data_IF_742574756119
#
_entry.id   IF_742574756119
#
_cell.length_a   1.000
_cell.length_b   1.000
_cell.length_c   1.000
_cell.angle_alpha   90.00
_cell.angle_beta   90.00
_cell.angle_gamma   90.00
#
_symmetry.space_group_name_H-M   'P 1'
#
loop_
_entity.id
_entity.type
_entity.pdbx_description
1 polymer ?
#
# COMPACT_ATOMS: atom_id res chain seq x y z
N UNK A 1 -5.09 -32.23 3.11
CA UNK A 1 -4.29 -32.09 1.41
C UNK A 1 -2.80 -33.33 1.89
N UNK A 2 -2.48 -33.31 0.29
CA UNK A 2 -1.25 -33.95 0.43
C UNK A 2 -0.17 -32.95 0.35
N UNK A 3 1.17 -33.31 1.00
CA UNK A 3 2.15 -32.35 1.51
C UNK A 3 3.22 -32.73 1.73
N UNK A 4 4.35 -32.32 0.57
CA UNK A 4 5.98 -33.11 1.52
C UNK A 4 6.28 -32.23 2.21
N UNK A 5 7.59 -32.78 3.46
CA UNK A 5 8.24 -31.92 3.98
C UNK A 5 9.51 -31.78 3.57
N UNK A 6 10.09 -30.52 2.71
CA UNK A 6 10.88 -30.33 2.26
C UNK A 6 12.31 -30.17 2.96
N UNK A 7 11.96 -29.44 4.36
CA UNK A 7 12.89 -29.05 5.16
C UNK A 7 12.53 -28.63 6.59
N UNK A 8 13.10 -29.13 7.42
CA UNK A 8 12.77 -28.76 8.99
C UNK A 8 14.17 -28.84 9.41
N UNK A 9 13.66 -27.52 10.46
CA UNK A 9 14.73 -27.24 11.62
C UNK A 9 14.33 -26.88 12.99
N UNK A 10 14.28 -26.72 13.94
CA UNK A 10 13.69 -26.24 15.32
C UNK A 10 12.98 -24.86 14.83
N UNK A 11 11.52 -25.38 15.48
CA UNK A 11 10.78 -23.97 15.17
C UNK A 11 10.27 -23.48 13.69
N UNK A 12 10.84 -24.15 12.52
CA UNK A 12 10.49 -24.10 11.42
C UNK A 12 10.01 -25.32 10.27
N UNK A 13 9.15 -25.34 9.84
CA UNK A 13 8.93 -26.67 8.85
C UNK A 13 8.93 -25.35 7.35
N UNK A 14 9.26 -26.60 6.45
CA UNK A 14 8.92 -25.50 4.86
C UNK A 14 8.47 -27.15 4.12
N UNK A 15 6.98 -26.80 3.55
CA UNK A 15 6.65 -27.98 3.58
C UNK A 15 6.19 -27.90 1.70
N UNK A 16 5.75 -28.61 1.33
CA UNK A 16 5.53 -28.98 -0.59
C UNK A 16 3.50 -29.00 -0.46
N UNK A 17 3.27 -28.45 -1.28
CA UNK A 17 1.45 -28.79 -1.38
C UNK A 17 1.69 -29.17 -2.89
N UNK A 18 0.91 -30.60 -2.43
CA UNK A 18 1.18 -31.53 -4.11
C UNK A 18 -0.47 -30.65 -4.27
N UNK A 19 -0.58 -29.63 -5.35
CA UNK A 19 -1.76 -29.05 -6.25
C UNK A 19 -0.95 -28.63 -7.67
N UNK A 20 -1.66 -28.95 -8.65
CA UNK A 20 -1.25 -28.34 -10.18
C UNK A 20 -1.26 -27.07 -10.52
N UNK A 21 -1.62 -26.22 -9.72
CA UNK A 21 -1.04 -24.84 -9.67
C UNK A 21 -1.80 -23.89 -8.47
N UNK A 22 -1.51 -23.32 -7.60
CA UNK A 22 -1.83 -22.03 -6.50
C UNK A 22 -2.02 -20.98 -7.53
N UNK A 23 -3.06 -20.30 -7.33
CA UNK A 23 -3.43 -18.94 -7.38
C UNK A 23 -3.00 -18.41 -5.72
N UNK A 24 -3.08 -16.72 -6.27
CA UNK A 24 -2.75 -15.98 -5.18
C UNK A 24 -3.81 -15.84 -4.14
N UNK A 25 -4.98 -15.80 -4.36
CA UNK A 25 -6.21 -16.13 -3.12
C UNK A 25 -6.05 -17.80 -2.64
N UNK A 26 -5.49 -18.99 -3.27
CA UNK A 26 -5.23 -19.27 -2.95
C UNK A 26 -4.02 -20.00 -1.64
N UNK A 27 -2.84 -18.94 -2.35
CA UNK A 27 -1.71 -18.96 -1.59
C UNK A 27 -2.46 -18.01 -0.01
N UNK A 28 -3.02 -17.00 0.05
CA UNK A 28 -3.29 -16.17 0.92
C UNK A 28 -4.35 -17.28 1.80
N UNK A 29 -5.02 -17.86 1.41
CA UNK A 29 -5.60 -19.11 1.97
C UNK A 29 -5.25 -19.62 3.00
N UNK A 30 -4.21 -20.22 2.18
CA UNK A 30 -2.83 -21.36 3.30
C UNK A 30 -2.53 -20.15 4.36
N UNK A 31 -2.01 -19.24 4.21
CA UNK A 31 -1.20 -18.15 4.65
C UNK A 31 -2.12 -17.83 5.98
N UNK A 32 -3.45 -17.01 5.94
CA UNK A 32 -4.16 -17.05 7.05
C UNK A 32 -5.11 -18.38 7.81
N UNK A 33 -5.33 -19.14 6.94
CA UNK A 33 -5.24 -20.35 8.09
C UNK A 33 -4.59 -20.98 8.91
N UNK A 34 -3.03 -21.08 8.31
CA UNK A 34 -2.20 -21.53 9.67
C UNK A 34 -1.47 -20.68 10.15
N UNK A 35 -2.18 -19.31 10.04
CA UNK A 35 -1.72 -17.78 10.93
C UNK A 35 -3.06 -18.48 12.11
N UNK A 36 -3.92 -18.97 11.76
CA UNK A 36 -5.18 -19.24 12.67
C UNK A 36 -4.67 -19.88 14.10
N UNK A 37 -3.54 -21.02 13.52
CA UNK A 37 -3.27 -22.14 14.59
C UNK A 37 -2.67 -22.14 15.54
N UNK A 38 -2.83 -22.17 16.81
CA UNK A 38 -2.16 -21.27 18.08
C UNK A 38 -0.68 -21.73 17.86
N UNK A 39 0.29 -20.94 18.38
CA UNK A 39 1.83 -20.99 19.06
C UNK A 39 2.77 -20.81 17.36
N UNK A 40 1.71 -20.59 15.98
CA UNK A 40 1.95 -20.58 14.79
C UNK A 40 2.91 -19.27 14.96
N UNK A 41 3.58 -18.23 14.59
CA UNK A 41 4.69 -16.89 14.63
C UNK A 41 4.28 -16.16 13.63
N UNK A 42 4.98 -17.24 12.51
CA UNK A 42 5.24 -16.76 10.92
C UNK A 42 5.12 -17.95 10.09
N UNK A 43 4.19 -17.20 9.38
CA UNK A 43 3.92 -18.16 7.87
C UNK A 43 4.06 -17.26 6.17
N UNK A 44 4.69 -17.82 5.44
CA UNK A 44 5.02 -17.76 4.45
C UNK A 44 4.57 -18.63 3.33
N UNK A 45 4.05 -17.93 2.00
CA UNK A 45 3.74 -19.09 1.30
C UNK A 45 3.65 -18.49 -0.23
N UNK A 46 4.53 -19.41 -1.06
CA UNK A 46 4.96 -19.00 -2.31
C UNK A 46 4.10 -19.71 -3.39
N UNK A 47 3.48 -19.07 -3.95
CA UNK A 47 2.34 -19.41 -4.91
C UNK A 47 2.92 -19.79 -6.06
N UNK A 48 4.07 -19.92 -6.55
CA UNK A 48 4.81 -20.02 -7.70
C UNK A 48 5.81 -21.38 -7.38
N UNK A 49 6.32 -22.07 -6.32
CA UNK A 49 6.90 -22.79 -6.05
C UNK A 49 5.68 -23.97 -4.74
N UNK A 50 4.87 -23.26 -4.81
CA UNK A 50 3.92 -23.99 -3.56
C UNK A 50 4.49 -24.48 -2.70
N UNK A 51 5.40 -24.26 -2.10
CA UNK A 51 5.35 -23.96 -0.82
C UNK A 51 5.25 -23.49 0.28
N UNK A 52 5.06 -23.51 1.76
CA UNK A 52 4.51 -22.91 2.57
C UNK A 52 5.66 -23.40 3.54
N UNK A 53 6.36 -22.07 4.30
CA UNK A 53 7.51 -21.96 5.35
C UNK A 53 6.43 -21.70 6.59
N UNK A 54 6.38 -22.12 7.59
CA UNK A 54 5.94 -22.08 8.62
C UNK A 54 6.55 -21.95 10.01
N UNK A 55 7.09 -20.76 10.99
CA UNK A 55 7.64 -20.72 12.21
C UNK A 55 6.45 -20.21 13.37
N UNK A 56 6.74 -21.75 14.41
CA UNK A 56 6.10 -22.07 15.41
C UNK A 56 6.59 -22.60 16.59
N UNK A 57 6.02 -21.93 17.61
CA UNK A 57 6.70 -22.25 19.04
C UNK A 57 5.83 -23.25 19.31
N UNK A 58 4.96 -23.74 19.16
CA UNK A 58 3.81 -24.70 19.23
C UNK A 58 4.68 -26.52 18.93
N UNK A 59 3.68 -27.34 19.12
CA UNK A 59 4.44 -28.82 19.08
C UNK A 59 4.41 -29.26 17.82
N UNK A 60 5.33 -29.72 16.89
CA UNK A 60 5.31 -30.03 15.40
C UNK A 60 3.89 -30.70 14.94
N UNK A 61 3.61 -31.69 16.15
CA UNK A 61 2.53 -32.55 15.49
C UNK A 61 1.29 -31.33 15.04
N UNK A 62 1.14 -30.08 15.78
CA UNK A 62 -0.15 -29.22 15.77
C UNK A 62 -0.03 -28.84 13.97
N UNK A 63 1.12 -28.60 13.83
CA UNK A 63 1.39 -28.17 12.15
C UNK A 63 1.00 -28.99 11.74
N UNK A 64 1.39 -30.30 11.55
CA UNK A 64 1.52 -31.50 10.49
C UNK A 64 -0.59 -31.20 10.66
N UNK A 65 -1.23 -31.50 11.59
CA UNK A 65 -2.35 -32.00 11.52
C UNK A 65 -3.08 -30.81 11.09
N UNK A 66 -2.81 -29.47 11.42
CA UNK A 66 -3.70 -28.54 10.91
C UNK A 66 -3.19 -28.57 9.10
N UNK A 67 -2.09 -28.95 8.57
CA UNK A 67 -0.96 -29.26 6.91
C UNK A 67 -2.34 -30.10 6.85
N UNK A 68 -2.32 -31.42 7.41
CA UNK A 68 -3.31 -32.24 7.19
C UNK A 68 -4.74 -32.40 6.77
N UNK A 69 -5.63 -31.40 8.20
CA UNK A 69 -6.96 -31.17 7.80
C UNK A 69 -7.11 -29.93 7.20
N UNK A 70 -6.04 -29.52 6.21
CA UNK A 70 -6.38 -28.17 5.51
C UNK A 70 -6.87 -28.82 3.93
N UNK A 71 -8.27 -27.72 3.72
CA UNK A 71 -8.58 -28.48 2.05
C UNK A 71 -9.14 -26.78 1.60
N UNK A 72 -8.64 -25.87 0.45
CA UNK A 72 -8.91 -25.18 0.17
C UNK A 72 -10.78 -24.46 -0.29
N UNK A 73 -11.91 -25.90 0.11
CA UNK A 73 -13.02 -25.49 0.14
C UNK A 73 -13.37 -25.22 1.38
N UNK A 74 -12.88 -25.95 1.98
CA UNK A 74 -13.04 -25.97 3.47
C UNK A 74 -12.75 -24.24 4.16
N UNK A 75 -11.36 -24.02 3.87
CA UNK A 75 -10.89 -23.02 4.46
C UNK A 75 -10.81 -21.77 3.86
N UNK A 76 -11.63 -21.59 2.21
CA UNK A 76 -12.17 -20.40 2.09
C UNK A 76 -13.33 -20.18 2.33
N UNK A 77 -14.36 -21.52 3.00
CA UNK A 77 -15.57 -20.98 3.60
C UNK A 77 -15.38 -20.55 5.29
N UNK A 78 -14.32 -20.31 5.46
CA UNK A 78 -14.33 -19.75 7.09
C UNK A 78 -13.74 -18.57 7.05
N UNK A 79 -13.55 -17.99 5.88
CA UNK A 79 -13.62 -16.81 5.09
C UNK A 79 -12.23 -15.58 5.87
N UNK A 80 -11.57 -16.19 6.16
CA UNK A 80 -10.17 -15.80 7.13
C UNK A 80 -9.35 -14.77 6.42
N UNK A 81 -9.58 -14.84 5.07
CA UNK A 81 -8.32 -13.98 4.09
C UNK A 81 -9.16 -12.59 4.02
N UNK A 82 -8.96 -10.70 4.25
CA UNK A 82 -9.37 -9.70 3.29
C UNK A 82 -8.99 -9.86 2.25
N UNK A 83 -10.11 -9.14 1.73
CA UNK A 83 -10.70 -8.70 0.37
C UNK A 83 -9.48 -8.43 -0.24
N UNK A 84 -8.46 -7.55 0.33
CA UNK A 84 -7.35 -7.01 -0.16
C UNK A 84 -6.09 -7.20 0.69
N UNK A 85 -5.19 -8.06 -0.37
CA UNK A 85 -4.14 -8.86 0.21
C UNK A 85 -2.81 -7.86 -0.34
N UNK A 86 -1.85 -7.88 0.69
CA UNK A 86 -0.47 -7.00 0.19
C UNK A 86 0.21 -7.78 -1.12
N UNK A 87 -0.23 -9.59 -1.04
CA UNK A 87 0.24 -10.57 -2.28
C UNK A 87 0.44 -9.75 -3.85
N UNK A 88 -1.38 -9.71 -4.07
CA UNK A 88 -1.55 -9.11 -5.44
C UNK A 88 -0.65 -7.80 -5.59
N UNK A 89 -0.96 -6.74 -4.73
CA UNK A 89 0.21 -5.33 -4.67
C UNK A 89 1.56 -5.70 -5.70
N UNK A 90 1.58 -6.64 -4.31
CA UNK A 90 3.19 -6.71 -4.20
C UNK A 90 3.65 -7.77 -5.57
N UNK A 91 2.64 -8.68 -6.24
CA UNK A 91 2.99 -9.14 -7.37
C UNK A 91 2.73 -8.32 -8.73
N UNK A 92 2.08 -7.53 -8.97
CA UNK A 92 1.80 -6.64 -10.28
C UNK A 92 3.05 -5.53 -10.47
N UNK A 93 3.83 -5.60 -8.86
CA UNK A 93 5.20 -4.51 -8.75
C UNK A 93 6.48 -5.50 -9.33
N UNK A 94 5.88 -6.21 -8.45
CA UNK A 94 7.24 -7.46 -8.93
C UNK A 94 7.15 -7.94 -10.69
N UNK A 95 6.52 -7.79 -11.09
CA UNK A 95 5.87 -8.23 -12.89
C UNK A 95 6.74 -7.10 -13.25
N UNK A 96 5.88 -6.21 -12.81
CA UNK A 96 6.16 -4.61 -13.76
C UNK A 96 7.83 -4.42 -13.47
N UNK A 97 8.78 -5.04 -12.60
CA UNK A 97 9.91 -4.57 -12.44
C UNK A 97 10.71 -5.80 -13.34
N UNK A 98 10.13 -6.96 -13.16
CA UNK A 98 11.01 -8.05 -13.93
C UNK A 98 10.63 -7.37 -15.54
N UNK A 99 9.27 -7.26 -15.67
CA UNK A 99 9.32 -6.78 -17.36
C UNK A 99 10.03 -5.70 -17.88
N UNK A 100 10.49 -4.65 -17.21
CA UNK A 100 11.18 -3.45 -16.99
C UNK A 100 12.45 -3.85 -17.34
N UNK A 101 13.25 -4.66 -16.36
CA UNK A 101 14.36 -5.25 -16.64
C UNK A 101 14.78 -6.06 -17.48
N UNK A 102 13.75 -7.34 -17.78
CA UNK A 102 13.81 -8.04 -19.26
C UNK A 102 13.69 -7.43 -20.31
N UNK A 103 12.92 -6.19 -20.59
CA UNK A 103 13.10 -5.35 -21.50
C UNK A 103 14.28 -4.63 -21.93
N UNK A 104 15.00 -4.23 -20.98
CA UNK A 104 15.88 -3.88 -20.94
C UNK A 104 17.07 -4.69 -21.35
N UNK A 105 17.47 -5.60 -20.70
CA UNK A 105 18.28 -6.97 -21.40
C UNK A 105 18.05 -7.20 -22.67
N UNK A 106 16.72 -7.67 -23.06
CA UNK A 106 16.46 -7.75 -24.69
C UNK A 106 16.66 -6.89 -25.46
N UNK A 107 16.13 -5.74 -24.91
CA UNK A 107 16.61 -4.65 -25.97
C UNK A 107 17.56 -4.41 -26.24
N UNK A 108 19.16 -4.56 -25.18
CA UNK A 108 20.17 -4.42 -25.26
C UNK A 108 21.35 -5.44 -26.00
N UNK A 109 20.29 -6.95 -26.02
CA UNK A 109 20.89 -7.77 -26.49
C UNK A 109 20.48 -8.19 -27.51
N UNK A 110 19.79 -7.95 -28.39
CA UNK A 110 18.96 -8.57 -29.55
C UNK A 110 17.90 -7.23 -30.35
N UNK A 111 18.18 -5.90 -30.02
CA UNK A 111 17.74 -4.58 -30.85
C UNK A 111 18.97 -4.33 -31.79
N UNK A 112 19.42 -4.22 -32.89
CA UNK A 112 20.37 -3.49 -33.36
C UNK A 112 20.57 -1.78 -33.15
N UNK A 113 21.73 -1.31 -32.95
CA UNK A 113 21.91 -0.47 -32.69
C UNK A 113 20.67 1.15 -33.04
N UNK A 114 20.40 0.78 -34.60
CA UNK A 114 19.36 2.28 -34.78
C UNK A 114 18.26 2.20 -34.14
N UNK A 115 17.86 0.96 -34.08
CA UNK A 115 16.18 1.05 -33.55
C UNK A 115 16.35 1.20 -31.77
N UNK A 116 16.95 0.89 -30.81
CA UNK A 116 18.00 1.10 -29.97
C UNK A 116 17.66 2.71 -29.60
N UNK A 117 18.73 3.18 -30.71
CA UNK A 117 18.75 4.67 -30.68
C UNK A 117 17.14 5.43 -30.85
N UNK A 118 16.20 4.98 -31.80
CA UNK A 118 15.18 5.35 -32.06
C UNK A 118 14.40 5.06 -30.63
N UNK A 119 14.52 4.56 -30.28
CA UNK A 119 13.78 4.06 -28.52
C UNK A 119 13.77 5.03 -27.28
N UNK A 120 15.67 5.02 -27.11
CA UNK A 120 15.99 6.05 -26.47
C UNK A 120 15.53 7.47 -26.99
N UNK A 121 15.41 7.82 -28.12
CA UNK A 121 15.13 9.20 -28.31
C UNK A 121 13.15 9.45 -28.36
N UNK A 122 12.65 8.07 -28.20
CA UNK A 122 11.32 8.61 -27.78
C UNK A 122 11.08 8.38 -26.29
N UNK A 123 11.67 7.89 -25.50
CA UNK A 123 11.59 7.43 -24.03
C UNK A 123 11.90 8.92 -23.65
N UNK A 124 13.24 9.75 -24.55
CA UNK A 124 13.61 10.93 -23.46
C UNK A 124 12.88 11.55 -23.85
N UNK A 125 11.51 12.34 -24.50
CA UNK A 125 10.80 13.07 -24.94
C UNK A 125 9.64 13.20 -23.63
N UNK A 126 9.44 12.00 -22.86
CA UNK A 126 9.13 12.52 -21.58
C UNK A 126 9.46 13.05 -20.67
N UNK A 127 11.14 13.13 -20.36
CA UNK A 127 11.88 13.99 -19.14
C UNK A 127 12.40 15.11 -19.81
N UNK A 128 12.91 15.25 -21.00
CA UNK A 128 12.71 16.97 -21.67
C UNK A 128 11.51 17.49 -21.45
N UNK A 129 10.30 17.10 -21.90
CA UNK A 129 9.56 17.86 -21.51
C UNK A 129 8.75 18.12 -20.08
N UNK A 130 9.47 17.57 -19.34
CA UNK A 130 9.12 17.43 -17.54
C UNK A 130 10.17 18.53 -17.35
N UNK A 131 11.23 18.61 -17.78
CA UNK A 131 12.12 19.49 -17.40
C UNK A 131 11.77 20.56 -17.78
N UNK A 132 11.01 21.03 -19.06
CA UNK A 132 10.76 22.06 -20.28
C UNK A 132 9.94 22.56 -19.64
N UNK A 133 8.84 22.40 -18.73
CA UNK A 133 7.55 22.57 -18.00
C UNK A 133 7.70 23.05 -16.62
N UNK A 134 9.19 22.72 -15.83
CA UNK A 134 9.27 22.92 -14.65
C UNK A 134 10.20 24.29 -15.17
N UNK A 135 11.14 24.43 -15.75
CA UNK A 135 11.58 25.31 -16.52
C UNK A 135 10.30 27.10 -17.09
N UNK A 136 9.63 26.13 -18.23
CA UNK A 136 8.83 27.54 -18.01
C UNK A 136 7.78 28.23 -17.06
N UNK A 137 7.39 27.34 -16.05
CA UNK A 137 6.93 27.67 -14.73
C UNK A 137 7.59 28.46 -13.75
N UNK A 138 8.60 28.46 -14.22
CA UNK A 138 9.91 29.43 -13.42
C UNK A 138 10.78 28.60 -12.19
N UNK A 139 10.49 27.33 -12.09
CA UNK A 139 10.91 26.32 -11.00
C UNK A 139 12.05 25.41 -11.99
N UNK A 140 13.00 25.69 -11.01
CA UNK A 140 14.05 25.07 -11.15
C UNK A 140 13.93 23.51 -10.25
N UNK A 141 13.62 22.20 -10.96
CA UNK A 141 13.15 21.29 -10.03
C UNK A 141 14.64 20.22 -10.33
N UNK A 142 14.21 19.14 -9.90
CA UNK A 142 14.93 17.95 -10.34
C UNK A 142 14.43 17.65 -11.87
N UNK A 143 13.48 17.45 -11.97
CA UNK A 143 12.67 17.19 -13.08
C UNK A 143 14.06 18.08 -14.47
N UNK A 144 14.56 19.36 -14.21
CA UNK A 144 15.17 19.84 -14.99
C UNK A 144 17.07 18.87 -15.05
N UNK A 145 17.13 18.96 -13.36
CA UNK A 145 18.59 18.13 -13.38
C UNK A 145 18.24 16.50 -14.38
N UNK A 146 17.71 15.95 -14.39
CA UNK A 146 17.19 14.84 -15.27
C UNK A 146 17.19 15.07 -16.67
N UNK A 147 16.45 15.95 -17.26
CA UNK A 147 16.05 16.43 -18.90
C UNK A 147 17.35 16.95 -19.30
N UNK A 148 18.59 17.82 -18.26
CA UNK A 148 19.61 18.03 -18.55
C UNK A 148 20.77 17.30 -18.71
N UNK A 149 20.61 16.18 -18.31
CA UNK A 149 21.68 14.94 -17.98
C UNK A 149 21.09 14.05 -19.56
N UNK A 150 19.67 13.92 -19.75
CA UNK A 150 19.33 12.89 -20.29
C UNK A 150 20.06 13.82 -21.66
N UNK A 151 19.43 15.25 -21.73
CA UNK A 151 19.88 16.15 -23.11
C UNK A 151 21.10 15.92 -23.55
N UNK A 152 21.99 16.55 -22.19
CA UNK A 152 23.44 16.25 -22.60
C UNK A 152 24.04 14.99 -23.24
N UNK A 153 23.45 14.27 -23.05
CA UNK A 153 24.27 12.37 -23.13
C UNK A 153 23.29 12.09 -24.59
N UNK A 154 22.44 12.73 -25.11
CA UNK A 154 22.07 12.59 -26.73
C UNK A 154 22.48 13.25 -27.39
N UNK A 155 22.86 14.50 -27.38
CA UNK A 155 23.30 15.89 -27.89
C UNK A 155 25.06 15.09 -28.01
N UNK A 156 25.41 14.33 -27.52
CA UNK A 156 26.83 13.98 -27.67
C UNK A 156 26.90 12.55 -28.27
N UNK A 157 25.26 12.16 -28.73
CA UNK A 157 25.66 11.00 -29.65
C UNK A 157 25.32 9.11 -28.70
N UNK A 158 25.77 9.93 -27.47
CA UNK A 158 26.07 8.70 -26.14
C UNK A 158 24.40 8.27 -25.80
N UNK A 159 23.65 7.70 -26.67
CA UNK A 159 22.14 6.90 -26.07
C UNK A 159 22.76 5.65 -25.46
N UNK A 160 23.88 4.80 -24.86
CA UNK A 160 23.87 4.00 -24.38
C UNK A 160 23.57 4.59 -22.64
N UNK A 161 24.20 5.62 -22.73
CA UNK A 161 24.16 6.80 -21.22
C UNK A 161 22.64 7.30 -20.87
N UNK A 162 22.37 7.93 -21.77
CA UNK A 162 21.16 8.34 -22.06
C UNK A 162 20.13 7.32 -21.86
N UNK A 163 20.02 6.00 -22.23
CA UNK A 163 19.09 5.18 -22.04
C UNK A 163 19.53 4.28 -20.22
N UNK A 164 20.84 4.33 -20.09
CA UNK A 164 20.73 4.13 -18.81
C UNK A 164 20.25 4.42 -17.46
N UNK A 165 20.53 5.89 -17.57
CA UNK A 165 19.70 7.48 -16.77
C UNK A 165 18.32 7.03 -16.68
N UNK A 166 17.95 7.15 -18.12
CA UNK A 166 16.16 7.15 -18.38
C UNK A 166 15.66 5.50 -17.60
N UNK A 167 16.29 4.39 -17.83
CA UNK A 167 15.71 2.96 -17.00
C UNK A 167 16.27 3.03 -15.26
N UNK A 168 17.25 3.72 -14.96
CA UNK A 168 17.56 4.41 -13.57
C UNK A 168 15.67 5.64 -13.11
N UNK A 169 16.10 6.00 -13.70
CA UNK A 169 14.95 6.95 -13.25
C UNK A 169 13.45 6.42 -13.18
N UNK A 170 13.05 5.46 -14.38
CA UNK A 170 11.79 4.63 -14.37
C UNK A 170 11.45 3.57 -13.72
N UNK A 171 13.23 3.16 -12.95
CA UNK A 171 13.08 2.21 -11.75
C UNK A 171 12.78 2.62 -10.53
N UNK A 172 13.53 3.81 -10.40
CA UNK A 172 12.97 4.51 -9.41
C UNK A 172 11.61 4.93 -9.33
N UNK A 173 10.92 5.51 -9.91
CA UNK A 173 9.37 5.76 -10.37
C UNK A 173 8.78 4.54 -9.97
N UNK A 174 9.13 3.54 -10.61
CA UNK A 174 8.37 2.02 -10.05
C UNK A 174 8.42 1.77 -8.24
N UNK A 175 9.34 1.95 -8.24
CA UNK A 175 10.18 1.50 -6.35
C UNK A 175 9.09 2.42 -5.60
N UNK A 176 9.20 3.76 -5.99
CA UNK A 176 8.33 4.71 -5.17
C UNK A 176 6.93 4.34 -5.00
N UNK A 177 5.94 4.09 -6.30
CA UNK A 177 4.69 3.62 -6.63
C UNK A 177 4.50 2.90 -5.40
N UNK A 178 5.23 1.63 -6.02
CA UNK A 178 5.20 0.67 -5.10
C UNK A 178 5.05 0.70 -3.42
N UNK A 179 6.16 1.45 -3.01
CA UNK A 179 6.36 1.75 -1.70
C UNK A 179 5.30 2.85 -0.91
N UNK A 180 4.82 3.41 -2.07
CA UNK A 180 3.61 4.36 -1.56
C UNK A 180 2.39 3.48 -1.71
N UNK A 181 1.78 2.58 -2.05
CA UNK A 181 0.79 1.86 -2.21
C UNK A 181 1.03 0.83 -1.53
N UNK A 182 1.72 0.02 -1.08
CA UNK A 182 2.06 -0.86 -0.09
C UNK A 182 1.90 -0.29 1.38
N UNK A 183 2.32 0.62 1.84
CA UNK A 183 1.95 1.80 2.97
C UNK A 183 1.37 1.74 3.11
N UNK A 184 0.36 2.21 2.02
CA UNK A 184 -0.92 3.21 1.89
C UNK A 184 -2.06 1.74 2.26
N UNK A 185 -1.46 0.22 1.62
CA UNK A 185 -1.96 -0.93 2.02
C UNK A 185 -2.14 -1.54 3.55
N UNK A 186 -1.08 -1.15 3.95
CA UNK A 186 -0.88 -1.66 5.28
C UNK A 186 -1.09 -0.55 6.19
N UNK A 187 -1.39 0.30 6.31
CA UNK A 187 -2.01 1.06 7.47
C UNK A 187 -3.68 1.33 7.37
N UNK A 188 -3.81 1.50 5.29
CA UNK A 188 -5.67 0.92 5.81
C UNK A 188 -5.97 -0.23 6.31
N UNK A 189 -4.77 -1.61 6.06
CA UNK A 189 -4.94 -2.87 6.95
C UNK A 189 -5.07 -2.97 8.52
N UNK A 190 -3.98 -2.00 9.08
CA UNK A 190 -4.09 -1.61 10.62
C UNK A 190 -5.38 -1.18 11.01
N UNK A 191 -5.41 0.12 10.28
CA UNK A 191 -7.26 1.18 10.54
C UNK A 191 -7.83 0.33 10.53
N UNK A 192 -8.67 -0.81 9.79
CA UNK A 192 -9.82 -1.87 9.53
C UNK A 192 -10.27 -2.57 10.82
N UNK A 193 -10.89 -2.06 11.78
CA UNK A 193 -11.06 -2.58 12.63
C UNK A 193 -12.37 -4.31 12.11
N UNK A 194 -11.84 -5.15 12.31
CA UNK A 194 -12.44 -6.49 12.03
C UNK A 194 -13.86 -6.54 12.92
N UNK A 195 -14.83 -6.54 12.38
CA UNK A 195 -16.23 -6.88 11.89
C UNK A 195 -16.28 -7.76 11.17
N UNK A 196 -16.34 -9.29 12.34
CA UNK A 196 -16.56 -10.34 11.22
C UNK A 196 -18.16 -10.79 11.24
N UNK A 197 -18.69 -10.73 12.22
CA UNK A 197 -20.12 -11.43 12.32
C UNK A 197 -21.22 -10.24 12.80
N UNK A 198 -22.10 -9.75 12.35
CA UNK A 198 -23.25 -8.61 12.80
C UNK A 198 -24.37 -9.88 12.98
N UNK A 199 -25.59 -8.94 14.07
CA UNK A 199 -26.85 -9.94 14.55
C UNK A 199 -27.61 -9.31 13.15
N UNK A 200 -28.22 -10.15 12.54
CA UNK A 200 -28.93 -9.49 11.26
C UNK A 200 -30.45 -10.04 11.95
N UNK A 201 -31.31 -9.04 11.48
CA UNK A 201 -32.90 -8.95 12.33
C UNK A 201 -33.69 -9.36 11.06
N UNK A 202 -34.12 -11.13 11.21
CA UNK A 202 -35.51 -11.59 10.17
C UNK A 202 -36.24 -11.66 11.12
N UNK A 203 -37.81 -11.66 10.29
CA UNK A 203 -38.57 -12.29 11.27
C UNK A 203 -38.84 -11.96 12.76
N UNK A 204 -38.62 -11.19 13.10
CA UNK A 204 -38.27 -10.79 14.49
C UNK A 204 -37.67 -11.58 15.50
N UNK A 205 -36.49 -12.45 15.05
CA UNK A 205 -35.50 -13.23 15.74
C UNK A 205 -34.30 -12.51 14.90
N UNK A 206 -33.22 -12.65 15.85
CA UNK A 206 -31.61 -11.78 15.69
C UNK A 206 -30.46 -13.14 15.62
N UNK A 207 -30.11 -13.69 14.32
CA UNK A 207 -29.18 -14.37 13.95
C UNK A 207 -27.84 -13.64 13.60
N UNK A 208 -27.17 -14.07 14.17
CA UNK A 208 -25.08 -14.00 13.73
C UNK A 208 -25.06 -14.76 12.55
N UNK A 209 -24.95 -13.24 12.01
CA UNK A 209 -24.56 -13.85 10.51
C UNK A 209 -23.07 -12.82 10.24
N UNK A 210 -22.19 -13.90 9.43
CA UNK A 210 -21.08 -13.39 8.82
C UNK A 210 -21.43 -12.01 8.02
N UNK A 211 -20.55 -10.85 7.81
CA UNK A 211 -20.58 -9.32 7.37
C UNK A 211 -20.84 -9.46 6.20
N UNK A 212 -20.23 -10.41 5.56
CA UNK A 212 -20.28 -10.70 3.50
C UNK A 212 -21.66 -11.61 2.99
N UNK A 213 -21.83 -12.19 4.16
CA UNK A 213 -23.34 -12.43 3.70
C UNK A 213 -24.58 -11.31 3.81
N UNK A 214 -24.32 -10.34 4.59
CA UNK A 214 -25.55 -9.27 4.62
C UNK A 214 -25.36 -8.47 3.33
N UNK A 215 -26.91 -8.25 2.93
CA UNK A 215 -26.81 -7.39 1.66
C UNK A 215 -28.05 -6.06 2.12
N UNK A 216 -27.88 -5.21 1.06
CA UNK A 216 -28.55 -3.93 0.89
C UNK A 216 -30.21 -3.89 1.17
N UNK A 217 -30.63 -3.66 2.07
CA UNK A 217 -32.05 -4.08 2.77
C UNK A 217 -31.54 -4.73 4.08
N UNK A 218 -30.89 -5.44 4.36
CA UNK A 218 -30.87 -6.05 5.56
C UNK A 218 -30.91 -5.11 6.35
N UNK A 219 -31.50 -5.78 8.00
CA UNK A 219 -32.05 -4.85 9.06
C UNK A 219 -30.95 -5.57 10.05
N UNK A 220 -29.79 -4.69 10.27
CA UNK A 220 -29.34 -5.44 11.71
C UNK A 220 -29.17 -4.75 13.33
N UNK A 221 -28.74 -5.26 14.01
CA UNK A 221 -29.06 -4.75 15.04
C UNK A 221 -27.71 -4.26 15.96
N UNK A 222 -27.35 -3.00 16.35
CA UNK A 222 -26.69 -2.67 17.15
C UNK A 222 -26.40 -1.94 18.23
N UNK A 223 -25.99 -2.72 19.48
CA UNK A 223 -25.90 -2.67 20.57
C UNK A 223 -24.71 -1.80 21.37
N UNK A 224 -25.01 -0.67 22.38
CA UNK A 224 -24.01 -0.24 23.24
C UNK A 224 -22.86 -0.81 22.75
N UNK A 225 -21.51 -0.31 23.04
CA UNK A 225 -20.02 -0.80 22.80
C UNK A 225 -19.74 -1.53 21.51
N UNK A 226 -20.89 -1.22 20.59
CA UNK A 226 -20.15 -1.95 19.26
C UNK A 226 -20.09 -1.03 17.96
N UNK A 227 -19.08 -1.79 17.46
CA UNK A 227 -19.11 -0.47 15.94
C UNK A 227 -19.77 -0.85 15.44
N UNK A 228 -20.68 0.07 14.60
CA UNK A 228 -21.68 0.03 13.57
C UNK A 228 -20.61 -0.18 12.38
N UNK A 229 -21.04 -1.60 11.22
CA UNK A 229 -20.11 -2.09 10.37
C UNK A 229 -20.25 -1.71 9.49
N UNK A 230 -21.61 -1.14 8.84
CA UNK A 230 -22.05 -1.38 7.54
C UNK A 230 -22.92 0.14 7.31
N UNK A 231 -22.52 0.84 6.25
CA UNK A 231 -23.67 2.43 6.17
C UNK A 231 -25.13 1.84 6.00
N UNK A 232 -25.94 2.56 6.51
CA UNK A 232 -27.51 2.75 6.52
C UNK A 232 -28.30 3.70 7.08
N UNK A 233 -29.29 3.24 7.28
CA UNK A 233 -30.07 4.50 8.35
C UNK A 233 -30.93 3.69 9.15
N UNK A 234 -31.35 4.09 10.62
CA UNK A 234 -31.92 3.78 11.59
C UNK A 234 -33.13 3.53 11.08
N UNK A 235 -33.33 2.67 11.44
CA UNK A 235 -34.94 1.69 11.27
C UNK A 235 -36.11 1.56 12.15
N UNK A 236 -34.95 1.21 13.42
CA UNK A 236 -35.69 0.92 15.18
C UNK A 236 -34.61 1.74 16.13
N UNK A 237 -35.46 1.88 16.89
CA UNK A 237 -34.46 2.49 18.45
C UNK A 237 -33.84 3.74 18.17
N UNK A 238 -33.34 3.96 19.14
CA UNK A 238 -31.90 5.26 19.44
C UNK A 238 -30.94 4.87 20.07
N UNK A 239 -29.67 4.86 19.66
CA UNK A 239 -28.73 5.39 19.58
C UNK A 239 -27.65 6.38 20.21
N UNK A 240 -27.01 6.81 21.41
CA UNK A 240 -25.78 8.09 20.97
C UNK A 240 -24.99 7.43 20.06
N UNK A 241 -23.96 8.09 19.34
CA UNK A 241 -23.10 7.31 18.14
C UNK A 241 -22.41 8.60 18.16
N UNK A 242 -21.36 7.70 18.91
CA UNK A 242 -19.32 8.45 18.67
C UNK A 242 -18.95 8.12 17.37
N UNK A 243 -19.13 9.60 16.24
CA UNK A 243 -18.63 9.50 15.45
C UNK A 243 -16.86 10.37 15.09
N UNK A 244 -16.36 10.59 16.50
CA UNK A 244 -15.23 10.96 16.45
C UNK A 244 -13.82 10.75 15.69
N UNK A 245 -14.06 8.92 15.22
CA UNK A 245 -13.24 8.56 14.37
C UNK A 245 -13.49 9.11 12.90
N UNK A 246 -14.32 9.93 12.54
CA UNK A 246 -14.71 10.37 11.27
C UNK A 246 -15.09 12.09 10.93
N UNK A 247 -15.22 12.41 12.19
CA UNK A 247 -15.35 14.05 12.36
C UNK A 247 -14.53 14.77 13.15
N UNK A 248 -14.08 13.96 14.02
CA UNK A 248 -13.06 14.58 15.23
C UNK A 248 -13.17 15.15 16.37
N UNK A 249 -14.97 15.22 16.17
CA UNK A 249 -16.12 15.82 17.18
C UNK A 249 -16.23 14.37 18.28
N UNK A 250 -15.36 15.02 19.31
CA UNK A 250 -16.04 13.61 20.80
C UNK A 250 -17.33 13.72 21.20
N UNK A 251 -18.30 14.71 20.92
CA UNK A 251 -19.69 14.42 21.87
C UNK A 251 -20.75 13.20 20.99
N UNK A 252 -20.91 12.36 21.74
CA UNK A 252 -21.72 11.56 20.72
C UNK A 252 -23.27 12.30 19.75
N UNK A 253 -23.73 12.05 18.82
CA UNK A 253 -24.74 12.41 18.31
C UNK A 253 -26.01 11.41 18.64
N UNK A 254 -27.22 12.17 18.67
CA UNK A 254 -28.07 11.19 19.07
C UNK A 254 -28.78 10.46 17.44
N UNK A 255 -28.82 9.15 17.11
CA UNK A 255 -29.72 8.40 15.99
C UNK A 255 -30.79 8.14 16.14
N UNK A 256 -31.72 8.59 15.87
CA UNK A 256 -33.35 8.30 15.85
C UNK A 256 -33.65 7.38 14.14
N UNK A 257 -35.22 6.96 14.24
CA UNK A 257 -35.74 6.56 12.86
C UNK A 257 -35.45 7.32 12.10
N UNK A 258 -34.64 7.08 11.12
CA UNK A 258 -34.84 7.81 9.64
C UNK A 258 -33.30 8.73 9.65
N UNK A 259 -32.96 8.63 11.02
CA UNK A 259 -31.28 8.64 10.82
C UNK A 259 -29.99 8.31 10.02
N UNK A 260 -29.20 9.02 8.90
CA UNK A 260 -28.22 8.30 8.53
C UNK A 260 -27.24 7.55 9.60
N UNK A 261 -26.67 6.76 9.71
CA UNK A 261 -25.31 5.81 10.51
C UNK A 261 -24.17 5.58 9.82
N UNK A 262 -22.91 5.80 9.99
CA UNK A 262 -21.59 5.77 8.76
C UNK A 262 -20.82 4.51 9.84
N UNK A 263 -20.70 3.51 8.79
CA UNK A 263 -19.25 2.30 9.57
C UNK A 263 -18.39 2.72 9.92
N UNK A 264 -18.06 2.26 11.12
CA UNK A 264 -16.41 2.83 11.70
C UNK A 264 -17.36 3.50 13.04
N UNK A 265 -18.48 4.01 13.03
CA UNK A 265 -18.58 4.61 14.66
C UNK A 265 -19.15 3.67 15.51
N UNK A 266 -18.43 4.45 16.79
CA UNK A 266 -19.20 3.22 17.65
C UNK A 266 -20.81 4.19 18.75
N UNK A 267 -21.17 2.77 18.94
CA UNK A 267 -22.46 3.37 19.50
C UNK A 267 -22.22 3.07 21.27
N UNK A 268 -22.20 4.87 21.83
CA UNK A 268 -22.15 4.33 23.38
C UNK A 268 -23.12 4.41 23.96
N UNK A 269 -24.18 4.31 23.91
CA UNK A 269 -25.73 4.09 24.70
C UNK A 269 -26.40 4.23 23.72
N UNK A 270 -27.41 3.05 24.46
CA UNK A 270 -28.99 2.65 23.68
C UNK A 270 -28.60 1.94 22.60
N UNK A 271 -29.92 1.02 22.01
CA UNK A 271 -29.51 0.53 20.93
C UNK A 271 -30.71 0.60 19.50
N UNK A 272 -30.39 0.43 18.32
CA UNK A 272 -30.55 0.77 17.28
C UNK A 272 -30.80 -0.62 16.27
N UNK A 273 -31.47 -0.66 15.61
CA UNK A 273 -31.74 -1.47 14.09
C UNK A 273 -31.06 -0.81 13.16
N UNK A 274 -30.39 -1.08 11.79
CA UNK A 274 -29.78 -0.43 11.14
C UNK A 274 -30.69 -1.05 10.24
N UNK A 275 -31.13 -0.52 8.86
CA UNK A 275 -31.44 -1.24 7.44
C UNK A 275 -30.00 -0.87 6.48
N UNK A 276 -29.36 -1.56 5.86
CA UNK A 276 -27.97 -1.20 5.54
C UNK A 276 -28.22 -0.86 3.76
N UNK A 277 -27.92 0.29 3.61
CA UNK A 277 -28.02 1.07 2.25
C UNK A 277 -27.18 -0.17 1.31
N UNK A 278 -25.41 -0.06 1.80
CA UNK A 278 -24.65 -0.64 0.93
C UNK A 278 -24.13 -2.00 1.40
N UNK A 279 -24.25 -2.75 1.11
CA UNK A 279 -23.79 -4.32 1.37
C UNK A 279 -21.99 -4.04 0.95
N UNK A 280 -21.35 -5.08 2.13
CA UNK A 280 -20.21 -5.76 1.75
C UNK A 280 -19.51 -5.33 0.96
N UNK A 281 -18.73 -5.24 -0.05
CA UNK A 281 -18.04 -4.77 -1.33
C UNK A 281 -16.82 -3.72 -1.58
N UNK A 282 -17.05 -2.92 -1.30
CA UNK A 282 -16.97 -1.43 -1.74
C UNK A 282 -16.67 -0.04 -0.39
N UNK A 283 -16.95 -0.53 0.80
CA UNK A 283 -16.97 0.23 1.29
C UNK A 283 -15.65 0.64 2.36
N UNK A 284 -15.58 0.33 3.22
CA UNK A 284 -14.48 0.59 4.27
C UNK A 284 -13.50 0.69 3.92
N UNK A 285 -12.59 -0.06 3.39
CA UNK A 285 -10.92 -0.23 3.20
C UNK A 285 -11.01 0.50 2.28
N UNK A 286 -11.68 0.91 1.41
CA UNK A 286 -11.66 1.78 0.01
C UNK A 286 -11.49 3.27 0.52
N UNK A 287 -12.49 3.60 1.59
CA UNK A 287 -13.05 4.81 2.32
C UNK A 287 -12.00 5.03 3.02
N UNK A 288 -11.04 4.45 3.65
CA UNK A 288 -9.98 4.56 3.97
C UNK A 288 -9.01 4.52 3.98
N UNK A 289 -8.94 4.20 1.99
CA UNK A 289 -7.96 4.43 1.61
C UNK A 289 -7.79 5.59 0.70
N UNK A 290 -9.23 6.46 0.62
CA UNK A 290 -9.52 7.44 -0.15
C UNK A 290 -9.34 8.32 1.23
N UNK A 291 -9.94 7.93 2.17
CA UNK A 291 -9.25 9.28 3.29
C UNK A 291 -7.97 9.40 3.59
N UNK A 292 -6.93 8.51 3.41
CA UNK A 292 -5.36 8.37 3.47
C UNK A 292 -4.99 9.31 1.79
N UNK A 293 -5.32 8.83 1.00
CA UNK A 293 -5.18 9.59 -0.08
C UNK A 293 -5.24 11.16 -0.48
N UNK A 294 -6.34 10.96 0.17
CA UNK A 294 -7.14 12.99 0.79
C UNK A 294 -6.45 13.44 1.50
N UNK A 295 -6.05 13.04 2.60
CA UNK A 295 -5.08 13.45 3.67
C UNK A 295 -3.41 13.49 3.33
N UNK A 296 -2.82 12.52 2.39
CA UNK A 296 -1.87 13.03 1.71
C UNK A 296 -1.67 13.90 0.72
N UNK A 297 -2.78 14.68 0.30
CA UNK A 297 -2.86 15.60 -0.68
C UNK A 297 -2.37 16.92 -0.07
N UNK A 298 -2.72 16.83 1.64
CA UNK A 298 -2.64 17.55 2.80
C UNK A 298 -0.92 17.44 3.58
N UNK A 299 -0.30 18.08 2.57
CA UNK A 299 1.84 17.63 2.71
C UNK A 299 1.84 18.00 4.09
N UNK A 300 2.86 17.09 4.68
CA UNK A 300 3.44 18.00 6.26
C UNK A 300 4.27 19.11 6.08
N UNK A 301 4.38 19.69 6.68
CA UNK A 301 5.12 21.37 6.35
C UNK A 301 6.55 20.45 6.44
N UNK A 302 7.30 19.58 6.71
CA UNK A 302 8.44 18.81 6.64
C UNK A 302 8.30 18.67 5.32
N UNK A 303 7.55 17.50 4.78
CA UNK A 303 7.79 17.40 3.64
C UNK A 303 8.10 18.54 2.30
N UNK A 304 6.64 19.52 2.81
CA UNK A 304 6.77 20.37 1.62
C UNK A 304 8.18 21.66 2.20
N UNK A 305 9.03 21.75 3.57
CA UNK A 305 10.26 22.03 3.83
C UNK A 305 11.81 21.11 3.20
N UNK A 306 11.01 19.80 2.79
CA UNK A 306 12.16 19.14 2.41
C UNK A 306 12.43 19.20 0.56
N UNK A 307 11.18 19.03 -0.04
CA UNK A 307 10.86 19.06 -1.33
C UNK A 307 11.42 20.85 -1.53
N UNK A 308 11.29 21.51 -0.59
CA UNK A 308 11.24 23.24 -1.09
C UNK A 308 13.26 23.32 -1.07
N UNK A 309 13.91 22.22 0.09
CA UNK A 309 15.45 22.21 0.39
C UNK A 309 15.91 21.23 -1.21
N UNK A 310 15.36 20.40 -1.22
CA UNK A 310 15.70 19.72 -2.76
C UNK A 310 15.93 20.56 -3.84
N UNK A 311 15.17 21.17 -4.53
CA UNK A 311 14.67 22.31 -5.40
C UNK A 311 15.50 23.34 -4.73
N UNK A 312 16.36 24.07 -3.58
CA UNK A 312 16.96 25.11 -3.43
C UNK A 312 18.41 23.91 -3.86
N UNK A 313 18.79 23.09 -3.95
CA UNK A 313 20.04 22.31 -3.90
C UNK A 313 20.46 22.43 -5.84
N UNK A 314 19.13 22.86 -6.66
CA UNK A 314 19.00 22.18 -7.99
C UNK A 314 20.03 23.69 -8.56
N UNK A 315 20.11 24.70 -7.88
CA UNK A 315 21.42 25.61 -8.97
C UNK A 315 22.71 25.76 -8.87
N UNK A 316 23.02 24.91 -7.30
CA UNK A 316 24.15 24.55 -6.69
C UNK A 316 24.61 23.17 -7.53
N UNK A 317 24.06 22.20 -8.10
CA UNK A 317 24.51 21.02 -8.60
C UNK A 317 24.74 21.49 -9.80
N UNK A 318 23.87 22.28 -10.88
CA UNK A 318 24.12 23.10 -11.79
C UNK A 318 25.52 23.78 -11.91
N UNK A 319 25.65 24.70 -11.26
CA UNK A 319 26.63 25.60 -10.91
C UNK A 319 28.07 24.29 -10.67
N UNK A 320 27.74 23.43 -9.59
CA UNK A 320 28.62 22.82 -9.66
C UNK A 320 29.23 21.94 -11.19
N UNK A 321 28.08 21.84 -11.56
CA UNK A 321 28.32 20.33 -13.19
C UNK A 321 28.86 21.69 -14.03
N UNK A 322 28.78 22.73 -14.21
CA UNK A 322 28.99 23.82 -15.10
C UNK A 322 30.77 24.11 -14.67
N UNK A 323 31.24 24.24 -13.05
CA UNK A 323 32.49 24.72 -12.70
C UNK A 323 33.09 23.07 -12.90
N UNK A 324 32.58 21.96 -13.03
CA UNK A 324 33.20 21.17 -13.08
C UNK A 324 33.81 20.28 -14.68
N UNK A 325 32.96 21.34 -15.58
CA UNK A 325 33.08 21.19 -16.72
C UNK A 325 34.01 22.01 -16.96
N UNK A 326 34.18 23.15 -16.76
CA UNK A 326 35.13 23.99 -17.01
C UNK A 326 36.57 23.83 -16.48
N UNK A 327 36.75 22.81 -15.24
CA UNK A 327 37.66 22.60 -14.50
C UNK A 327 38.99 20.97 -15.46
N UNK A 328 37.86 20.56 -15.54
CA UNK A 328 38.18 18.91 -15.86
C UNK A 328 37.91 18.88 -17.32
N UNK A 329 37.31 19.92 -18.12
CA UNK A 329 36.62 19.80 -19.87
C UNK A 329 36.17 17.87 -20.30
N UNK A 330 35.72 17.43 -19.12
CA UNK A 330 35.75 15.89 -18.86
C UNK A 330 33.86 16.06 -18.74
N UNK A 331 33.08 15.57 -20.37
CA UNK A 331 31.46 15.69 -19.69
C UNK A 331 31.47 14.43 -18.92
N UNK A 332 31.81 12.99 -18.44
CA UNK A 332 31.60 11.71 -18.16
C UNK A 332 31.57 12.06 -16.65
N UNK A 333 32.73 13.13 -16.10
CA UNK A 333 32.90 13.62 -14.60
C UNK A 333 31.72 14.77 -14.47
N UNK A 334 31.18 15.63 -15.30
CA UNK A 334 30.14 16.27 -14.96
C UNK A 334 29.15 15.93 -15.17
N UNK A 335 28.69 14.90 -15.52
CA UNK A 335 27.58 14.17 -15.87
C UNK A 335 27.54 13.60 -14.59
N UNK A 336 28.51 12.71 -14.07
CA UNK A 336 28.69 12.39 -12.66
C UNK A 336 27.86 13.39 -11.43
N UNK A 337 28.28 14.49 -11.50
CA UNK A 337 28.00 15.34 -10.45
C UNK A 337 26.31 15.53 -10.99
N UNK A 338 26.11 16.23 -12.34
CA UNK A 338 24.59 16.13 -12.42
C UNK A 338 24.11 14.98 -12.06
N UNK A 339 24.26 13.64 -11.87
CA UNK A 339 23.38 12.85 -11.29
C UNK A 339 23.26 12.58 -9.79
N UNK A 340 24.59 13.22 -9.46
CA UNK A 340 23.74 13.22 -7.24
C UNK A 340 22.69 13.87 -6.96
N UNK A 341 21.62 12.91 -7.26
CA UNK A 341 20.30 13.56 -6.60
C UNK A 341 19.95 13.23 -5.48
N UNK A 342 19.53 14.13 -4.34
CA UNK A 342 19.36 14.28 -3.36
C UNK A 342 17.43 13.78 -2.81
N UNK A 343 17.14 14.58 -4.21
CA UNK A 343 15.65 14.44 -4.07
C UNK A 343 15.18 13.19 -4.00
N UNK A 344 15.59 12.11 -4.47
CA UNK A 344 14.66 11.14 -4.68
C UNK A 344 14.92 10.11 -3.45
N UNK A 345 16.00 10.49 -2.69
CA UNK A 345 15.59 10.30 -1.12
C UNK A 345 14.82 10.78 -0.58
N UNK A 346 14.57 12.69 -0.47
CA UNK A 346 13.90 12.86 0.65
C UNK A 346 12.59 13.00 0.20
N UNK A 347 11.91 12.67 -1.22
CA UNK A 347 10.83 12.29 -1.76
C UNK A 347 10.20 11.19 -1.36
N UNK A 348 11.24 9.85 -1.27
CA UNK A 348 10.81 8.48 -1.00
C UNK A 348 11.00 8.55 0.63
N UNK A 349 12.21 9.10 1.33
CA UNK A 349 11.89 8.56 2.63
C UNK A 349 11.21 9.53 3.62
N UNK A 350 10.67 10.28 3.52
CA UNK A 350 9.97 11.74 3.88
C UNK A 350 7.86 10.84 3.95
N UNK A 351 7.69 10.01 3.09
CA UNK A 351 5.80 9.96 3.07
C UNK A 351 6.32 8.50 3.63
N UNK A 352 7.27 7.51 3.59
CA UNK A 352 7.29 6.55 4.51
C UNK A 352 7.35 6.49 5.59
N UNK A 353 7.92 7.61 6.23
CA UNK A 353 8.37 7.92 7.52
C UNK A 353 7.09 8.08 8.15
N UNK A 354 6.46 9.22 7.82
CA UNK A 354 5.07 9.35 7.90
C UNK A 354 4.00 8.22 7.99
N UNK A 355 3.75 7.84 7.16
CA UNK A 355 3.25 6.31 6.92
C UNK A 355 3.72 5.27 8.13
N UNK A 356 5.07 5.06 7.91
CA UNK A 356 5.24 4.15 9.27
C UNK A 356 4.68 4.38 10.87
N UNK A 357 4.70 5.86 10.77
CA UNK A 357 4.68 6.78 12.08
C UNK A 357 2.88 6.48 12.42
N UNK A 358 2.49 6.80 11.16
CA UNK A 358 0.54 6.62 11.52
C UNK A 358 0.13 5.13 12.13
N UNK A 359 0.95 4.16 10.81
CA UNK A 359 1.44 2.94 11.36
C UNK A 359 0.97 2.25 12.52
N UNK A 360 2.59 3.08 13.30
CA UNK A 360 2.79 3.07 14.51
C UNK A 360 1.94 3.28 15.78
N UNK A 361 1.09 4.56 15.39
CA UNK A 361 0.28 5.31 16.37
C UNK A 361 -1.12 4.18 16.39
N UNK A 362 -1.44 4.12 14.84
CA UNK A 362 -2.82 2.86 14.81
C UNK A 362 -2.20 1.48 15.63
N UNK A 363 -1.07 1.15 15.87
CA UNK A 363 -1.12 -0.31 17.13
C UNK A 363 -1.25 0.22 17.92
N UNK A 364 -1.03 1.55 18.51
CA UNK A 364 -1.70 2.09 20.04
C UNK A 364 -3.27 2.67 19.85
N UNK A 365 -4.04 2.14 18.80
CA UNK A 365 -5.24 2.68 18.88
C UNK A 365 -5.59 3.90 18.91
N UNK A 366 -4.71 5.27 18.14
CA UNK A 366 -4.85 6.57 17.44
C UNK A 366 -4.71 6.19 16.41
N UNK A 367 -5.58 6.97 15.80
CA UNK A 367 -6.07 7.11 14.35
C UNK A 367 -5.62 8.77 14.33
N UNK A 368 -4.87 8.64 13.25
CA UNK A 368 -3.74 9.69 12.64
C UNK A 368 -4.42 10.18 11.09
N UNK A 369 -4.96 11.76 10.91
CA UNK A 369 -5.35 11.54 9.58
C UNK A 369 -4.58 12.27 8.29
N UNK A 370 -3.14 11.97 8.89
CA UNK A 370 -1.95 12.58 8.04
C UNK A 370 -0.59 13.17 8.58
N UNK A 371 0.45 13.48 7.95
CA UNK A 371 1.39 13.55 8.56
C UNK A 371 1.55 15.02 9.18
N UNK A 372 0.72 16.27 8.55
CA UNK A 372 0.46 17.80 9.37
C UNK A 372 -0.16 17.21 10.62
N UNK A 373 -1.34 16.39 11.10
CA UNK A 373 -1.67 16.27 12.08
C UNK A 373 -0.81 15.64 13.34
N UNK A 374 0.42 14.70 12.79
CA UNK A 374 1.39 14.39 13.43
C UNK A 374 2.43 15.20 13.95
N UNK A 375 2.49 16.14 12.94
CA UNK A 375 3.25 17.34 13.59
C UNK A 375 2.64 18.03 14.46
N UNK A 376 1.40 18.61 14.56
CA UNK A 376 0.44 19.28 15.56
C UNK A 376 0.14 18.59 16.61
N UNK A 377 0.08 17.29 16.30
CA UNK A 377 0.40 16.91 18.00
C UNK A 377 1.95 16.89 18.23
N UNK A 378 3.16 16.57 17.74
CA UNK A 378 3.89 16.52 18.49
C UNK A 378 4.36 18.27 19.02
N UNK A 379 3.67 18.98 18.16
CA UNK A 379 3.98 20.28 18.52
C UNK A 379 2.94 20.70 19.95
N UNK A 380 2.34 20.31 20.47
CA UNK A 380 0.94 20.32 21.68
C UNK A 380 1.82 19.89 23.03
N UNK A 381 1.48 20.84 23.85
CA UNK A 381 2.03 21.44 25.24
C UNK A 381 1.05 20.17 26.14
#
# INVERSE_FOLDING_TARGET
MKCSILHESAGRLRVRLHCPAMTLRQADVLEYYLRAVDGVTEVKVYDRTRDAVVCFACGRGDVIAALAAFSFPRAEAMDLVPEHTSRALNREFEDKLIMTVARRMVSRLFLPAPVTTALAVIRSVKYIREGLSALWHGKLSVAVLDATAVTVSMARGDFATAGSVMFMLHLGEILEEWTHKKSVADLAGAMSLHVDQVWLQTGGTEVLTPIDAVRAGDRIVIRTGSVIPLDGRVSDGEAMVNQSSMTGESMPVAKRPGSYVYAGTVVEEGQCVVCVEKASGGGRYDRIVRMIEESEKLKSTAEDRASRLADRLVPYTLGGTALTYLLTRNVTKTLSVLMVDFSCALKLAIPIAVLSAMRECSGHHISVKGGRFMEAVAQAD
#
